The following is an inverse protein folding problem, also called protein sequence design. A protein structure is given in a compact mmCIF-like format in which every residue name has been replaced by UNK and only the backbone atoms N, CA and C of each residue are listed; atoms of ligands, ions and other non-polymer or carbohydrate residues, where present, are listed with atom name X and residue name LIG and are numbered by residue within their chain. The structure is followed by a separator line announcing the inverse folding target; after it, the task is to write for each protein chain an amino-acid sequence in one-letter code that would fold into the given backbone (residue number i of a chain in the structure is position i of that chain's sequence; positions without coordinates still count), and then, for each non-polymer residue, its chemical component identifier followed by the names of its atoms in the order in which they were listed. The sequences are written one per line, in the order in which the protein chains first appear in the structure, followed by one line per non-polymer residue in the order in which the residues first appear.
data_IF_849930607450
#
_entry.id   IF_849930607450
#
_cell.length_a   1.000
_cell.length_b   1.000
_cell.length_c   1.000
_cell.angle_alpha   90.00
_cell.angle_beta   90.00
_cell.angle_gamma   90.00
#
_symmetry.space_group_name_H-M   'P 1'
#
loop_
_entity.id
_entity.type
_entity.pdbx_description
1 polymer ?
#
# COMPACT_ATOMS: atom_id res chain seq x y z
N UNK A 1 35.08 -90.51 46.40
CA UNK A 1 34.79 -90.82 47.99
C UNK A 1 33.43 -89.66 48.86
N UNK A 2 32.74 -89.85 49.01
CA UNK A 2 31.22 -89.19 49.58
C UNK A 2 30.77 -87.38 48.56
N UNK A 3 29.54 -88.30 48.28
CA UNK A 3 28.20 -87.24 48.94
C UNK A 3 28.31 -86.06 48.54
N UNK A 4 26.32 -85.36 47.83
CA UNK A 4 25.15 -85.33 48.57
C UNK A 4 25.32 -84.19 49.68
N UNK A 5 25.04 -82.70 49.57
CA UNK A 5 23.27 -82.81 48.85
C UNK A 5 23.77 -81.38 48.75
N UNK A 6 22.23 -80.82 48.58
CA UNK A 6 21.33 -79.58 49.48
C UNK A 6 21.54 -78.40 48.04
N UNK A 7 19.92 -78.08 47.44
CA UNK A 7 19.25 -76.34 47.67
C UNK A 7 19.79 -75.29 47.11
N UNK A 8 19.82 -75.19 46.02
CA UNK A 8 18.77 -73.37 45.54
C UNK A 8 17.82 -73.30 45.26
N UNK A 9 16.96 -73.70 46.06
CA UNK A 9 15.27 -73.88 45.28
C UNK A 9 14.87 -72.69 45.65
N UNK A 10 16.21 -71.96 47.00
CA UNK A 10 15.43 -70.98 47.52
C UNK A 10 15.83 -69.09 46.82
N UNK A 11 16.14 -69.16 45.79
CA UNK A 11 16.08 -68.07 45.52
C UNK A 11 15.05 -67.03 44.57
N UNK A 12 14.06 -68.19 44.62
CA UNK A 12 12.79 -67.57 43.52
C UNK A 12 12.20 -66.26 44.95
N UNK A 13 12.20 -65.56 45.30
CA UNK A 13 11.53 -64.66 46.48
C UNK A 13 12.13 -63.74 46.77
N UNK A 14 13.13 -62.35 45.42
CA UNK A 14 12.93 -61.14 46.21
C UNK A 14 12.25 -60.24 44.81
N UNK A 15 11.05 -59.76 45.39
CA UNK A 15 9.93 -58.39 44.70
C UNK A 15 10.83 -57.77 45.04
N UNK A 16 11.80 -56.55 43.66
CA UNK A 16 11.90 -55.66 44.22
C UNK A 16 11.89 -55.54 42.87
N UNK A 17 10.30 -54.69 42.18
CA UNK A 17 9.80 -54.21 41.44
C UNK A 17 10.35 -52.64 40.92
N UNK A 18 11.57 -52.66 39.89
CA UNK A 18 11.87 -51.47 39.56
C UNK A 18 10.69 -51.25 38.45
N UNK A 19 9.97 -50.26 38.99
CA UNK A 19 8.97 -49.50 37.64
C UNK A 19 9.83 -49.58 37.09
N UNK A 20 10.31 -50.34 35.58
CA UNK A 20 10.06 -49.20 34.37
C UNK A 20 9.09 -47.11 34.02
N UNK A 21 10.09 -46.88 34.36
CA UNK A 21 9.58 -45.60 33.91
C UNK A 21 9.17 -45.21 32.00
N UNK A 22 7.78 -46.20 32.45
CA UNK A 22 7.37 -45.48 31.07
C UNK A 22 7.43 -43.69 30.77
N UNK A 23 8.38 -43.26 30.07
CA UNK A 23 8.26 -42.44 29.45
C UNK A 23 6.62 -41.97 28.25
N UNK A 24 5.74 -41.77 29.18
CA UNK A 24 4.51 -41.48 28.56
C UNK A 24 4.94 -39.85 28.00
N UNK A 25 5.31 -40.01 26.18
CA UNK A 25 4.88 -39.17 25.89
C UNK A 25 3.49 -39.02 25.36
N UNK A 26 3.34 -37.81 26.34
CA UNK A 26 1.77 -37.09 26.33
C UNK A 26 1.71 -36.57 24.77
N UNK A 27 1.46 -37.16 23.69
CA UNK A 27 1.04 -36.97 22.27
C UNK A 27 0.13 -35.86 22.84
N UNK A 28 0.13 -34.57 22.82
CA UNK A 28 -0.47 -33.32 22.92
C UNK A 28 -1.74 -34.05 21.09
N UNK A 29 -2.58 -34.20 21.96
CA UNK A 29 -4.03 -34.57 20.80
C UNK A 29 -3.89 -33.19 19.84
N UNK A 30 -3.48 -33.45 18.71
CA UNK A 30 -3.89 -32.67 17.93
C UNK A 30 -5.27 -32.16 17.52
N UNK A 31 -5.59 -30.94 17.75
CA UNK A 31 -6.75 -30.42 18.01
C UNK A 31 -6.65 -30.12 16.14
N UNK A 32 -7.25 -30.91 15.33
CA UNK A 32 -7.43 -29.98 13.72
C UNK A 32 -8.62 -29.03 13.67
N UNK A 33 -8.55 -28.37 12.43
CA UNK A 33 -9.57 -27.34 12.45
C UNK A 33 -10.81 -27.95 11.72
N UNK A 34 -11.64 -27.91 12.28
CA UNK A 34 -13.09 -28.20 11.75
C UNK A 34 -13.20 -27.78 10.32
N UNK A 35 -13.84 -28.74 9.60
CA UNK A 35 -14.26 -27.63 8.17
C UNK A 35 -15.55 -26.94 7.88
N UNK A 36 -16.31 -26.91 8.74
CA UNK A 36 -17.65 -25.73 9.11
C UNK A 36 -17.15 -23.95 9.51
N UNK A 37 -15.61 -25.02 10.86
CA UNK A 37 -15.02 -23.46 11.14
C UNK A 37 -14.54 -22.81 10.23
N UNK A 38 -13.42 -23.43 9.04
CA UNK A 38 -13.55 -22.59 7.93
C UNK A 38 -14.32 -22.28 6.93
N UNK A 39 -15.41 -22.64 6.80
CA UNK A 39 -16.80 -22.11 6.44
C UNK A 39 -17.08 -21.00 6.54
N UNK A 40 -17.54 -20.79 7.91
CA UNK A 40 -17.41 -19.80 9.06
C UNK A 40 -16.39 -18.68 8.50
N UNK A 41 -15.51 -18.99 9.10
CA UNK A 41 -13.90 -18.56 8.97
C UNK A 41 -14.04 -17.18 7.25
N UNK A 42 -14.44 -17.65 5.99
CA UNK A 42 -14.07 -17.43 4.78
C UNK A 42 -15.10 -16.75 5.05
N UNK A 43 -16.71 -16.79 4.74
CA UNK A 43 -18.02 -16.07 4.71
C UNK A 43 -17.41 -14.81 5.76
N UNK A 44 -16.93 -14.40 6.49
CA UNK A 44 -16.81 -13.82 7.28
C UNK A 44 -15.71 -12.81 6.78
N UNK A 45 -14.52 -12.72 6.22
CA UNK A 45 -13.74 -12.71 5.83
C UNK A 45 -14.01 -12.15 4.38
N UNK A 46 -14.83 -12.68 3.29
CA UNK A 46 -15.47 -12.36 2.48
C UNK A 46 -16.38 -11.08 2.25
N UNK A 47 -17.12 -11.06 3.43
CA UNK A 47 -17.91 -9.52 3.95
C UNK A 47 -17.32 -8.38 4.19
N UNK A 48 -15.98 -8.52 4.95
CA UNK A 48 -14.65 -7.73 5.18
C UNK A 48 -14.47 -7.16 4.17
N UNK A 49 -13.90 -8.01 3.19
CA UNK A 49 -12.72 -7.64 2.13
C UNK A 49 -13.68 -7.04 0.91
N UNK A 50 -15.08 -7.22 0.88
CA UNK A 50 -16.36 -6.33 -0.21
C UNK A 50 -16.16 -5.04 -0.57
N UNK A 51 -15.95 -4.49 1.59
CA UNK A 51 -16.16 -3.30 2.29
C UNK A 51 -14.56 -2.95 2.14
N UNK A 52 -13.80 -3.54 2.93
CA UNK A 52 -12.35 -3.17 2.44
C UNK A 52 -11.32 -2.49 1.31
N UNK A 53 -11.63 -3.35 0.16
CA UNK A 53 -11.02 -3.50 -1.13
C UNK A 53 -11.06 -1.63 -1.40
N UNK A 54 -12.27 -1.21 -2.06
CA UNK A 54 -12.64 -0.40 -2.20
C UNK A 54 -12.18 0.70 -1.98
N UNK A 55 -11.83 1.14 -0.40
CA UNK A 55 -11.46 1.68 0.16
C UNK A 55 -9.93 1.95 0.78
N UNK A 56 -8.95 0.63 0.45
CA UNK A 56 -7.99 0.60 0.29
C UNK A 56 -7.36 1.52 -0.87
N UNK A 57 -7.71 1.03 -2.17
CA UNK A 57 -7.28 1.42 -3.36
C UNK A 57 -7.81 2.47 -3.36
N UNK A 58 -8.84 3.39 -2.73
CA UNK A 58 -8.75 4.91 -3.12
C UNK A 58 -7.78 5.10 -2.05
N UNK A 59 -7.37 4.90 -0.77
CA UNK A 59 -6.09 5.48 -0.45
C UNK A 59 -4.49 5.36 -0.72
N UNK A 60 -4.60 4.57 -1.37
CA UNK A 60 -3.24 3.94 -2.17
C UNK A 60 -2.86 5.25 -3.19
N UNK A 61 -4.23 5.30 -3.95
CA UNK A 61 -4.63 6.05 -5.16
C UNK A 61 -4.10 7.35 -4.69
N UNK A 62 -4.88 8.01 -3.60
CA UNK A 62 -4.55 9.08 -3.02
C UNK A 62 -2.87 9.75 -2.50
N UNK A 63 -2.23 8.50 -2.06
CA UNK A 63 -1.06 8.51 -2.08
C UNK A 63 0.01 8.87 -3.25
N UNK A 64 -0.33 8.48 -4.40
CA UNK A 64 0.05 8.64 -5.41
C UNK A 64 0.13 10.19 -6.12
N UNK A 65 -1.35 10.64 -5.79
CA UNK A 65 -1.75 11.81 -6.01
C UNK A 65 -0.97 13.21 -5.60
N UNK A 66 -0.14 12.63 -4.53
CA UNK A 66 0.66 13.60 -3.94
C UNK A 66 1.73 13.65 -5.14
N UNK A 67 2.08 12.72 -5.33
CA UNK A 67 3.78 12.86 -6.58
C UNK A 67 3.08 13.83 -7.32
N UNK A 68 2.24 13.56 -7.68
CA UNK A 68 1.76 14.78 -8.92
C UNK A 68 1.49 16.20 -8.30
N UNK A 69 0.78 16.68 -7.31
CA UNK A 69 0.89 18.20 -6.35
C UNK A 69 2.27 18.21 -6.01
N UNK A 70 3.41 17.61 -5.69
CA UNK A 70 4.48 18.32 -5.22
C UNK A 70 5.46 18.31 -6.57
N UNK A 71 5.52 17.36 -7.41
CA UNK A 71 5.88 17.37 -8.50
C UNK A 71 5.68 18.80 -9.57
N UNK A 72 4.39 19.15 -9.27
CA UNK A 72 4.02 20.60 -10.18
C UNK A 72 4.28 21.59 -9.44
N UNK A 73 4.29 21.52 -7.86
CA UNK A 73 4.56 22.60 -6.97
C UNK A 73 6.33 22.85 -7.03
N UNK A 74 7.09 21.62 -7.17
CA UNK A 74 8.45 21.99 -7.30
C UNK A 74 9.13 22.67 -9.00
N UNK A 75 8.29 22.00 -9.58
CA UNK A 75 8.25 23.07 -10.96
C UNK A 75 7.90 24.09 -10.88
N UNK A 76 6.77 24.93 -10.55
CA UNK A 76 6.38 26.27 -10.18
C UNK A 76 7.78 27.11 -9.63
N UNK A 77 8.11 26.33 -8.55
CA UNK A 77 8.91 26.89 -7.65
C UNK A 77 10.23 27.49 -8.27
N UNK A 78 10.69 26.17 -9.42
CA UNK A 78 11.96 26.22 -10.33
C UNK A 78 11.46 27.37 -11.22
N UNK A 79 10.64 27.06 -12.18
CA UNK A 79 9.78 28.41 -12.77
C UNK A 79 10.67 29.43 -12.68
N UNK A 80 9.77 29.59 -11.40
CA UNK A 80 9.28 31.58 -11.04
C UNK A 80 11.02 31.75 -10.60
N UNK A 81 12.02 30.88 -9.79
CA UNK A 81 13.10 31.27 -9.70
C UNK A 81 13.67 31.66 -11.12
N UNK A 82 13.61 31.13 -12.00
CA UNK A 82 14.08 30.77 -13.65
C UNK A 82 13.72 31.99 -13.88
N UNK A 83 12.61 32.30 -13.83
CA UNK A 83 11.79 33.66 -14.00
C UNK A 83 12.39 35.25 -13.34
N UNK A 84 13.21 34.75 -12.55
CA UNK A 84 14.10 36.05 -11.61
C UNK A 84 15.33 36.39 -12.21
N UNK A 85 16.18 35.42 -12.40
CA UNK A 85 17.15 35.08 -13.12
C UNK A 85 17.40 35.63 -14.99
N UNK A 86 16.53 35.18 -15.56
CA UNK A 86 15.98 34.93 -16.92
C UNK A 86 14.98 35.83 -17.36
N UNK A 87 14.13 36.68 -16.80
CA UNK A 87 13.26 37.56 -16.83
C UNK A 87 11.86 36.96 -18.20
N UNK A 88 12.65 35.69 -18.34
CA UNK A 88 11.59 34.57 -19.43
C UNK A 88 11.51 32.97 -18.57
N UNK A 89 10.43 32.74 -18.78
CA UNK A 89 9.96 31.09 -18.68
C UNK A 89 10.51 30.57 -19.68
N UNK A 90 10.67 30.40 -20.49
CA UNK A 90 11.26 29.99 -22.14
C UNK A 90 12.35 29.17 -21.47
N UNK A 91 12.79 27.86 -21.40
CA UNK A 91 13.84 27.28 -21.51
C UNK A 91 13.98 26.78 -19.73
N UNK A 92 13.01 27.27 -19.15
CA UNK A 92 13.09 27.00 -17.37
C UNK A 92 12.63 25.32 -17.27
N UNK A 93 13.37 24.97 -16.42
CA UNK A 93 13.17 23.27 -16.17
C UNK A 93 11.61 23.23 -15.51
N UNK A 94 11.50 21.68 -16.20
CA UNK A 94 10.28 21.04 -15.14
C UNK A 94 10.37 19.83 -14.57
N UNK A 95 9.95 19.58 -13.89
CA UNK A 95 9.83 18.70 -12.99
C UNK A 95 9.82 16.95 -13.28
N UNK A 96 10.87 15.95 -13.09
CA UNK A 96 10.90 14.89 -13.88
C UNK A 96 9.78 13.97 -13.46
N UNK A 97 9.49 12.62 -14.32
CA UNK A 97 8.67 11.76 -14.46
C UNK A 97 8.85 11.33 -13.54
N UNK A 98 8.13 10.81 -12.67
CA UNK A 98 7.87 9.55 -11.34
C UNK A 98 6.90 8.14 -12.30
N UNK A 99 6.99 7.60 -11.72
CA UNK A 99 6.28 6.32 -12.10
C UNK A 99 4.91 6.33 -12.15
N UNK A 100 4.63 7.37 -11.58
CA UNK A 100 3.08 6.94 -11.85
C UNK A 100 2.43 8.89 -12.16
N UNK A 101 3.36 9.39 -12.56
CA UNK A 101 2.95 10.90 -13.12
C UNK A 101 4.08 11.00 -14.21
N UNK A 102 3.74 11.54 -15.66
CA UNK A 102 4.28 12.40 -16.75
C UNK A 102 4.18 13.64 -16.26
N UNK A 103 5.11 14.46 -16.08
CA UNK A 103 5.23 16.25 -16.23
C UNK A 103 5.38 16.74 -17.57
N UNK A 104 4.71 17.80 -18.08
CA UNK A 104 4.73 18.64 -19.12
C UNK A 104 5.17 20.03 -18.97
N UNK A 105 5.71 20.41 -19.35
CA UNK A 105 5.65 22.29 -18.93
C UNK A 105 6.03 22.71 -20.30
N UNK A 106 5.01 23.47 -21.08
CA UNK A 106 5.63 24.20 -22.32
C UNK A 106 5.79 25.94 -21.61
N UNK A 107 7.03 26.06 -21.07
CA UNK A 107 6.57 27.25 -20.79
C UNK A 107 6.77 28.53 -21.96
N UNK A 108 6.05 29.43 -22.04
CA UNK A 108 6.08 31.18 -22.32
C UNK A 108 7.25 32.02 -22.27
N UNK A 109 7.18 33.30 -22.81
CA UNK A 109 7.92 34.17 -22.31
C UNK A 109 7.05 34.48 -20.70
N UNK A 110 6.11 34.69 -20.88
CA UNK A 110 5.59 35.45 -19.68
C UNK A 110 4.15 34.19 -18.91
N UNK A 111 3.69 33.55 -19.69
CA UNK A 111 3.18 32.41 -19.05
C UNK A 111 3.72 31.14 -19.09
N UNK A 112 3.15 30.29 -17.99
CA UNK A 112 3.08 28.63 -18.19
C UNK A 112 2.12 28.09 -17.78
N UNK A 113 2.47 26.68 -18.46
CA UNK A 113 1.33 25.60 -17.99
C UNK A 113 2.38 24.31 -17.33
N UNK A 114 1.94 23.63 -16.17
CA UNK A 114 2.12 22.48 -16.07
C UNK A 114 1.40 21.44 -16.44
N UNK A 115 1.55 20.46 -16.50
CA UNK A 115 0.53 19.39 -16.74
C UNK A 115 0.94 17.82 -16.33
N UNK A 116 0.38 17.36 -15.18
CA UNK A 116 0.95 15.94 -14.83
C UNK A 116 -0.14 14.92 -15.35
N UNK A 117 -0.10 14.10 -16.06
CA UNK A 117 -0.85 12.93 -17.07
C UNK A 117 -0.26 11.73 -16.03
N UNK A 118 -1.21 11.34 -15.07
CA UNK A 118 -1.33 10.27 -14.44
C UNK A 118 -0.91 9.13 -15.37
N UNK A 119 -0.13 7.64 -14.88
CA UNK A 119 0.20 6.71 -15.94
C UNK A 119 0.16 5.49 -14.39
N UNK A 120 -0.40 4.22 -15.23
CA UNK A 120 -0.57 3.03 -14.45
C UNK A 120 -1.58 3.20 -13.50
N UNK A 121 -1.81 2.83 -12.13
CA UNK A 121 -3.20 3.07 -11.59
C UNK A 121 -3.36 4.54 -11.35
N UNK A 122 -2.50 5.02 -11.27
CA UNK A 122 -3.20 6.83 -12.01
C UNK A 122 -3.63 7.22 -12.86
N UNK A 123 -3.82 6.19 -14.50
CA UNK A 123 -3.84 6.49 -15.59
C UNK A 123 -5.39 7.56 -15.92
N UNK A 124 -6.30 7.78 -14.69
CA UNK A 124 -7.47 8.13 -14.50
C UNK A 124 -7.28 9.63 -14.51
N UNK A 125 -5.92 10.05 -13.55
CA UNK A 125 -5.86 11.47 -13.00
C UNK A 125 -5.33 12.57 -13.63
N UNK A 126 -5.37 13.50 -14.49
CA UNK A 126 -4.75 14.45 -15.00
C UNK A 126 -5.06 15.68 -14.13
N UNK A 127 -4.29 16.68 -14.27
CA UNK A 127 -3.87 17.70 -13.53
C UNK A 127 -2.96 18.73 -14.01
N UNK A 128 -3.68 20.14 -13.95
CA UNK A 128 -2.92 21.55 -14.21
C UNK A 128 -2.47 22.16 -13.87
N UNK A 129 -1.28 23.09 -13.40
CA UNK A 129 -1.10 24.18 -13.39
C UNK A 129 -0.98 25.21 -13.66
N UNK A 130 -1.31 26.60 -14.13
CA UNK A 130 -1.28 27.54 -15.54
C UNK A 130 -1.19 28.83 -14.14
N UNK A 131 0.07 29.49 -14.87
CA UNK A 131 0.01 30.80 -14.65
C UNK A 131 -0.18 31.62 -15.92
N UNK A 132 -0.59 32.62 -16.08
CA UNK A 132 -0.66 33.76 -16.85
C UNK A 132 -0.92 34.84 -16.17
N UNK A 133 -0.19 35.55 -16.72
CA UNK A 133 -0.15 37.75 -16.49
C UNK A 133 -1.60 37.89 -16.27
N UNK A 134 -2.62 37.03 -17.00
CA UNK A 134 -4.11 38.30 -16.86
C UNK A 134 -5.13 37.41 -15.19
N UNK A 135 -4.71 36.11 -15.10
CA UNK A 135 -5.01 35.08 -13.89
C UNK A 135 -4.77 34.65 -12.85
N UNK A 136 -3.70 34.98 -12.97
CA UNK A 136 -2.67 34.83 -11.99
C UNK A 136 -2.72 33.18 -11.71
N UNK A 137 -1.61 32.37 -10.82
CA UNK A 137 -1.65 30.80 -11.00
C UNK A 137 -2.96 30.32 -11.14
N UNK A 138 -3.26 29.24 -11.50
CA UNK A 138 -4.97 28.82 -11.45
C UNK A 138 -4.50 27.10 -11.54
N UNK A 139 -4.73 26.72 -10.52
CA UNK A 139 -4.93 25.17 -10.52
C UNK A 139 -6.11 24.38 -10.61
N UNK A 140 -6.52 23.24 -11.95
CA UNK A 140 -7.19 22.05 -12.13
C UNK A 140 -6.92 20.73 -12.52
N UNK A 141 -8.04 20.78 -12.32
CA UNK A 141 -8.07 18.77 -12.44
C UNK A 141 -9.04 18.67 -14.09
N UNK A 142 -7.72 18.08 -14.93
CA UNK A 142 -8.69 17.72 -16.15
C UNK A 142 -9.46 16.42 -16.22
N UNK A 143 -9.19 15.54 -15.20
CA UNK A 143 -9.64 14.22 -15.26
C UNK A 143 -9.61 13.60 -14.07
N UNK A 144 -10.94 12.85 -13.10
CA UNK A 144 -10.23 12.06 -12.31
C UNK A 144 -10.78 10.52 -12.40
N UNK A 145 -10.60 9.51 -11.48
CA UNK A 145 -11.41 8.29 -12.12
C UNK A 145 -12.94 8.60 -11.74
N UNK A 146 -13.45 7.91 -11.99
CA UNK A 146 -15.26 8.49 -12.76
C UNK A 146 -15.50 8.05 -10.62
N UNK A 147 -15.35 7.55 -10.36
CA UNK A 147 -15.51 7.41 -8.35
C UNK A 147 -14.90 8.57 -7.56
N UNK A 148 -14.43 9.52 -8.44
CA UNK A 148 -14.32 10.84 -7.57
C UNK A 148 -14.62 12.07 -8.01
N UNK A 149 -15.35 11.87 -9.13
CA UNK A 149 -15.50 13.33 -9.65
C UNK A 149 -15.64 13.76 -10.97
N UNK A 150 -15.80 14.73 -11.60
CA UNK A 150 -15.32 15.34 -12.91
C UNK A 150 -14.15 15.89 -13.03
N UNK A 151 -14.23 16.65 -14.47
CA UNK A 151 -13.55 17.86 -14.37
C UNK A 151 -13.59 18.86 -13.37
N UNK A 152 -12.37 19.54 -12.59
CA UNK A 152 -12.64 20.82 -11.75
C UNK A 152 -11.46 21.86 -12.46
N UNK A 153 -12.02 23.30 -13.04
CA UNK A 153 -11.39 24.29 -13.67
C UNK A 153 -10.62 24.91 -12.68
N UNK A 154 -10.90 24.80 -11.42
CA UNK A 154 -10.48 25.96 -10.32
C UNK A 154 -9.86 25.47 -8.95
N UNK A 155 -9.70 24.17 -8.82
CA UNK A 155 -8.80 23.29 -8.24
C UNK A 155 -8.27 22.16 -8.41
N UNK A 156 -7.81 21.34 -7.69
CA UNK A 156 -7.17 20.22 -7.62
C UNK A 156 -8.45 19.10 -6.81
N UNK A 157 -8.65 18.39 -7.28
CA UNK A 157 -9.51 17.15 -7.10
C UNK A 157 -8.43 16.34 -6.37
N UNK A 158 -8.21 16.12 -5.29
CA UNK A 158 -6.91 15.21 -4.79
C UNK A 158 -7.72 14.06 -3.28
N UNK A 159 -8.46 14.26 -3.52
CA UNK A 159 -9.95 13.17 -2.45
C UNK A 159 -10.78 13.04 -2.88
N UNK A 160 -11.62 11.63 -3.33
CA UNK A 160 -12.69 11.34 -3.79
C UNK A 160 -13.85 11.99 -2.68
N UNK A 161 -14.87 12.63 -3.42
CA UNK A 161 -16.01 13.63 -3.14
C UNK A 161 -15.87 15.11 -2.74
N UNK A 162 -14.17 15.45 -2.93
CA UNK A 162 -13.67 16.87 -3.26
C UNK A 162 -14.74 17.48 -4.36
N UNK A 163 -15.83 19.08 -3.58
CA UNK A 163 -16.42 19.63 -4.27
C UNK A 163 -15.74 20.46 -5.05
N UNK A 164 -15.79 20.72 -6.40
CA UNK A 164 -15.08 21.96 -6.83
C UNK A 164 -15.61 23.54 -6.44
N UNK A 165 -14.94 24.38 -6.25
CA UNK A 165 -14.91 25.47 -5.28
C UNK A 165 -15.49 26.39 -6.32
#
# INVERSE_FOLDING_TARGET
MVRSDDDWSCLYVTFAKIKSKENVIMTKASKGFTLIEMMIAVAIISILASIALPIYTDNVLRGYLVDATNGMASAQAQLEQYYQDNRTYVGGPCAANTANFKFSCPPTAIDYTITATGQGPASAFAYSYTYTVAKGLVKATSSTKASWGGACPTDWIVRKGQSCP
#
